data_IF_793484979976
#
_entry.id   IF_793484979976
#
_cell.length_a   1.000
_cell.length_b   1.000
_cell.length_c   1.000
_cell.angle_alpha   90.00
_cell.angle_beta   90.00
_cell.angle_gamma   90.00
#
_symmetry.space_group_name_H-M   'P 1'
#
loop_
_entity.id
_entity.type
_entity.pdbx_description
1 polymer ?
#
# COMPACT_ATOMS: atom_id res chain seq x y z
N UNK A 1 -0.74 34.96 -1.37
CA UNK A 1 -0.30 36.10 -1.21
C UNK A 1 1.21 36.32 -1.21
N UNK A 2 1.70 35.44 -0.02
CA UNK A 2 3.02 35.80 0.39
C UNK A 2 3.97 34.90 -0.68
N UNK A 3 3.87 34.54 -1.26
CA UNK A 3 5.12 33.28 -2.45
C UNK A 3 4.60 34.24 -3.83
N UNK A 4 3.34 34.81 -3.80
CA UNK A 4 3.96 35.91 -4.68
C UNK A 4 4.92 36.75 -4.78
N UNK A 5 4.90 37.92 -3.88
CA UNK A 5 5.60 38.79 -3.63
C UNK A 5 6.89 38.12 -2.96
N UNK A 6 7.82 37.02 -2.71
CA UNK A 6 8.88 36.35 -2.69
C UNK A 6 9.44 36.66 -4.13
N UNK A 7 8.59 35.70 -4.91
CA UNK A 7 9.13 35.55 -6.57
C UNK A 7 9.48 37.35 -7.08
N UNK A 8 8.08 38.40 -7.31
CA UNK A 8 8.52 39.18 -7.61
C UNK A 8 9.53 40.35 -6.87
N UNK A 9 10.23 39.89 -5.96
CA UNK A 9 11.32 40.37 -4.86
C UNK A 9 12.32 40.08 -5.51
N UNK A 10 12.30 38.48 -6.25
CA UNK A 10 14.32 37.57 -6.60
C UNK A 10 14.28 38.37 -8.38
N UNK A 11 12.79 38.28 -8.45
CA UNK A 11 13.26 38.81 -10.06
C UNK A 11 13.57 40.49 -10.34
N UNK A 12 13.05 41.24 -9.57
CA UNK A 12 13.61 42.27 -9.73
C UNK A 12 14.94 42.68 -9.31
N UNK A 13 15.35 42.05 -8.31
CA UNK A 13 16.89 41.63 -7.60
C UNK A 13 17.76 41.43 -9.00
N UNK A 14 17.09 40.44 -9.48
CA UNK A 14 18.16 39.80 -10.42
C UNK A 14 18.54 40.81 -11.66
N UNK A 15 17.08 41.47 -12.03
CA UNK A 15 17.36 42.64 -12.92
C UNK A 15 17.90 43.51 -12.78
N UNK A 16 18.17 44.32 -11.51
CA UNK A 16 19.09 45.12 -11.05
C UNK A 16 20.24 45.02 -11.19
N UNK A 17 20.63 43.73 -10.25
CA UNK A 17 22.10 43.27 -10.64
C UNK A 17 22.65 42.99 -11.92
N UNK A 18 22.06 42.52 -12.35
CA UNK A 18 22.44 42.39 -14.55
C UNK A 18 22.74 43.54 -14.93
N UNK A 19 21.75 44.80 -14.55
CA UNK A 19 21.82 46.52 -14.94
C UNK A 19 22.90 46.81 -14.71
N UNK A 20 23.44 46.62 -13.54
CA UNK A 20 24.53 47.10 -12.47
C UNK A 20 25.86 46.58 -13.05
N UNK A 21 25.78 45.02 -13.40
CA UNK A 21 27.14 44.54 -13.95
C UNK A 21 26.76 45.06 -15.59
N UNK A 22 26.16 45.38 -16.46
CA UNK A 22 26.12 45.64 -17.29
C UNK A 22 26.88 47.40 -17.79
N UNK A 23 26.90 48.09 -16.54
CA UNK A 23 27.14 49.12 -16.37
C UNK A 23 28.79 49.59 -15.46
N UNK A 24 29.01 48.64 -15.13
CA UNK A 24 30.53 48.33 -14.43
C UNK A 24 31.69 47.62 -15.55
N UNK A 25 31.18 47.74 -16.42
CA UNK A 25 31.94 47.09 -17.39
C UNK A 25 33.09 48.46 -18.32
N UNK A 26 33.21 49.30 -17.76
CA UNK A 26 33.72 50.20 -18.37
C UNK A 26 35.14 51.22 -17.41
N UNK A 27 35.47 50.46 -16.57
CA UNK A 27 36.81 51.12 -15.45
C UNK A 27 37.55 49.48 -14.40
N UNK A 28 38.53 49.39 -14.76
CA UNK A 28 39.41 48.52 -14.07
C UNK A 28 39.05 48.35 -12.58
N UNK A 29 38.53 49.17 -11.79
CA UNK A 29 38.29 48.64 -10.21
C UNK A 29 37.23 48.29 -10.60
N UNK A 30 36.34 47.62 -11.47
CA UNK A 30 35.35 47.09 -11.73
C UNK A 30 35.18 45.37 -11.31
N UNK A 31 36.35 44.34 -11.62
CA UNK A 31 37.09 43.73 -11.14
C UNK A 31 37.24 42.96 -9.98
N UNK A 32 37.62 43.83 -9.38
CA UNK A 32 37.43 43.82 -8.03
C UNK A 32 36.17 43.14 -6.86
N UNK A 33 35.19 44.65 -7.46
CA UNK A 33 33.75 44.59 -7.25
C UNK A 33 33.22 43.60 -7.64
N UNK A 34 33.09 43.31 -9.28
CA UNK A 34 32.25 42.13 -9.23
C UNK A 34 32.73 40.65 -9.27
N UNK A 35 33.83 40.54 -8.38
CA UNK A 35 33.99 39.11 -7.61
C UNK A 35 33.49 39.34 -6.33
N UNK A 36 33.60 40.46 -5.36
CA UNK A 36 33.06 40.48 -4.12
C UNK A 36 31.40 40.36 -4.46
N UNK A 37 30.73 41.08 -5.40
CA UNK A 37 29.24 41.38 -5.90
C UNK A 37 29.13 39.71 -6.25
N UNK A 38 29.60 39.16 -7.08
CA UNK A 38 29.06 37.23 -7.46
C UNK A 38 29.77 36.69 -6.04
N UNK A 39 31.14 36.53 -5.45
CA UNK A 39 30.62 35.91 -4.30
C UNK A 39 29.79 36.14 -3.15
N UNK A 40 29.06 37.11 -2.91
CA UNK A 40 28.10 37.69 -1.84
C UNK A 40 26.89 37.28 -2.66
N UNK A 41 26.29 37.06 -4.16
CA UNK A 41 25.48 37.02 -4.36
C UNK A 41 25.49 35.36 -4.56
N UNK A 42 26.74 34.68 -5.06
CA UNK A 42 26.76 33.09 -4.66
C UNK A 42 26.14 32.72 -3.22
N UNK A 43 27.02 33.71 -2.67
CA UNK A 43 26.76 33.28 -0.99
C UNK A 43 25.83 33.38 -0.45
N UNK A 44 24.99 34.60 -1.00
CA UNK A 44 23.53 34.39 -0.29
C UNK A 44 22.20 33.61 -0.95
N UNK A 45 22.69 33.25 -2.04
CA UNK A 45 21.74 31.70 -3.17
C UNK A 45 22.66 30.45 -2.20
N UNK A 46 23.55 30.43 -2.22
CA UNK A 46 23.93 29.40 -0.95
C UNK A 46 23.08 29.31 0.41
N UNK A 47 23.30 30.43 0.98
CA UNK A 47 22.18 31.07 2.30
C UNK A 47 20.70 30.71 2.20
N UNK A 48 20.14 31.15 1.40
CA UNK A 48 18.95 30.93 0.65
C UNK A 48 18.36 29.71 0.43
N UNK A 49 19.25 29.34 -0.43
CA UNK A 49 19.26 27.60 -0.65
C UNK A 49 19.21 26.63 0.42
N UNK A 50 19.79 26.87 1.66
CA UNK A 50 20.32 26.25 2.96
C UNK A 50 19.10 26.90 3.70
N UNK A 51 18.60 27.85 3.57
CA UNK A 51 17.54 28.30 4.87
C UNK A 51 15.92 28.11 3.86
N UNK A 52 15.68 27.76 2.85
CA UNK A 52 14.79 27.19 1.79
C UNK A 52 14.87 25.75 2.41
N UNK A 53 16.03 25.11 2.09
CA UNK A 53 16.02 23.55 2.73
C UNK A 53 15.51 23.44 4.13
N UNK A 54 15.37 24.61 5.18
CA UNK A 54 15.57 24.14 6.67
C UNK A 54 13.85 24.50 6.51
N UNK A 55 13.09 24.76 5.63
CA UNK A 55 11.63 25.04 5.72
C UNK A 55 10.68 23.70 5.24
N UNK A 56 11.14 23.41 4.87
CA UNK A 56 10.33 21.95 4.50
C UNK A 56 10.12 20.77 5.29
N UNK A 57 9.32 21.05 6.12
CA UNK A 57 9.25 19.68 6.86
C UNK A 57 8.04 19.00 6.24
N UNK A 58 8.28 17.83 6.44
CA UNK A 58 7.04 16.47 5.49
C UNK A 58 6.04 16.67 6.52
N UNK A 59 5.01 16.32 5.48
CA UNK A 59 3.40 15.81 6.46
C UNK A 59 3.25 15.08 6.05
N UNK A 60 2.66 14.18 7.28
CA UNK A 60 2.08 12.94 6.90
C UNK A 60 0.62 12.95 7.60
N UNK A 61 0.08 12.30 6.51
CA UNK A 61 -1.64 12.07 7.46
C UNK A 61 -2.13 10.68 7.97
N UNK A 62 -1.84 10.78 9.19
CA UNK A 62 -2.28 9.18 10.38
C UNK A 62 -3.92 9.26 10.08
N UNK A 63 -4.30 8.32 9.45
CA UNK A 63 -5.73 7.81 9.04
C UNK A 63 -6.18 6.60 10.64
N UNK A 64 -7.12 7.09 11.06
CA UNK A 64 -7.45 6.16 12.72
C UNK A 64 -8.35 5.37 11.85
N UNK A 65 -8.76 3.98 11.26
CA UNK A 65 -9.60 3.26 11.11
C UNK A 65 -10.08 2.17 12.24
N UNK A 66 -9.49 2.42 13.04
CA UNK A 66 -9.69 1.48 14.46
C UNK A 66 -8.54 0.25 14.75
N UNK A 67 -9.21 -0.73 15.08
CA UNK A 67 -7.94 -1.72 15.74
C UNK A 67 -7.52 -1.90 16.75
N UNK A 68 -6.73 -2.67 17.27
CA UNK A 68 -6.02 -2.96 19.08
C UNK A 68 -5.36 -1.44 19.34
N UNK A 69 -4.86 -1.14 18.54
CA UNK A 69 -3.81 -0.69 18.53
C UNK A 69 -4.32 1.33 18.81
N UNK A 70 -5.48 1.88 19.00
CA UNK A 70 -6.13 2.80 19.07
C UNK A 70 -7.28 2.22 20.17
N UNK A 71 -7.16 0.98 20.87
CA UNK A 71 -7.70 1.01 22.33
C UNK A 71 -7.48 0.99 23.28
N UNK A 72 -7.84 1.32 24.27
CA UNK A 72 -7.37 1.46 25.67
C UNK A 72 -8.10 0.87 26.97
N UNK A 73 -7.64 0.50 27.60
CA UNK A 73 -8.00 -0.20 29.08
C UNK A 73 -8.90 0.76 30.11
N UNK A 74 -10.36 0.61 29.88
CA UNK A 74 -10.82 0.90 30.99
C UNK A 74 -10.36 0.73 32.37
N UNK A 75 -10.26 1.42 33.31
CA UNK A 75 -9.25 1.24 34.68
C UNK A 75 -10.42 0.77 35.59
N UNK A 76 -11.62 0.59 35.57
CA UNK A 76 -12.64 -0.25 36.41
C UNK A 76 -13.05 -2.07 36.47
N UNK A 77 -12.84 -1.39 34.90
CA UNK A 77 -13.65 -2.94 34.22
C UNK A 77 -12.39 -3.58 33.54
N UNK A 78 -11.18 -2.96 33.04
CA UNK A 78 -10.62 -3.57 32.70
C UNK A 78 -10.36 -4.50 30.73
N UNK A 79 -12.05 -3.88 30.79
CA UNK A 79 -12.28 -3.51 29.00
C UNK A 79 -11.70 -2.82 28.20
N UNK A 80 -11.30 -3.84 26.57
CA UNK A 80 -11.11 -2.75 25.89
C UNK A 80 -12.11 -1.76 25.31
N UNK A 81 -11.82 -0.36 25.25
CA UNK A 81 -12.80 0.44 24.02
C UNK A 81 -11.68 1.26 23.15
N UNK A 82 -12.13 2.00 21.85
CA UNK A 82 -11.68 2.83 21.12
C UNK A 82 -11.57 4.06 22.24
N UNK A 83 -10.10 4.66 22.33
CA UNK A 83 -9.63 5.34 22.80
C UNK A 83 -9.99 7.18 21.90
N UNK A 84 -10.29 7.62 22.40
CA UNK A 84 -10.69 9.26 21.94
C UNK A 84 -9.15 9.47 21.18
N UNK A 85 -9.83 10.79 20.29
CA UNK A 85 -7.89 10.91 19.51
C UNK A 85 -7.25 12.14 20.42
N UNK A 86 -7.97 12.55 21.86
CA UNK A 86 -6.81 13.08 22.48
C UNK A 86 -6.36 12.43 23.26
N UNK A 87 -7.31 11.39 24.24
CA UNK A 87 -6.30 10.18 24.80
C UNK A 87 -5.61 9.18 23.84
N UNK A 88 -5.33 9.09 22.45
CA UNK A 88 -4.43 8.53 22.15
C UNK A 88 -3.80 9.37 21.56
N UNK A 89 -3.60 10.83 21.14
CA UNK A 89 -2.34 11.79 20.98
C UNK A 89 -1.43 11.63 22.37
N UNK A 90 -2.04 11.75 23.68
CA UNK A 90 -1.24 11.67 25.01
C UNK A 90 -0.47 10.38 24.91
N UNK A 91 -0.86 9.60 24.47
CA UNK A 91 0.20 7.93 24.51
C UNK A 91 1.22 8.15 23.39
N UNK A 92 1.36 9.62 22.85
CA UNK A 92 2.34 9.57 21.63
C UNK A 92 2.64 10.55 21.02
N UNK A 93 3.36 11.61 22.58
CA UNK A 93 3.50 13.41 22.14
C UNK A 93 4.78 14.07 21.37
N UNK A 94 5.78 12.98 21.54
CA UNK A 94 6.94 12.80 20.44
C UNK A 94 6.30 13.07 19.13
N UNK A 95 5.31 12.62 18.57
CA UNK A 95 4.53 12.91 17.36
C UNK A 95 4.36 13.96 16.91
N UNK A 96 3.97 14.80 18.04
CA UNK A 96 3.57 16.08 17.62
C UNK A 96 4.87 17.30 17.86
N UNK A 97 6.21 16.86 18.45
CA UNK A 97 7.10 17.47 18.90
C UNK A 97 8.19 17.06 17.90
N UNK A 98 8.25 16.91 16.59
CA UNK A 98 9.55 16.15 15.83
C UNK A 98 9.26 17.23 14.28
N UNK A 99 10.22 16.64 14.01
CA UNK A 99 10.48 17.60 12.21
C UNK A 99 9.51 17.19 11.33
N UNK A 100 9.08 16.19 11.56
CA UNK A 100 7.72 15.53 10.55
C UNK A 100 6.19 16.32 11.09
N UNK A 101 5.41 16.88 10.54
CA UNK A 101 4.16 17.09 10.37
C UNK A 101 3.07 16.39 10.07
N UNK A 102 2.81 15.76 11.64
CA UNK A 102 1.19 14.94 11.63
C UNK A 102 0.27 15.36 11.66
N UNK A 103 -0.87 14.97 11.17
CA UNK A 103 -2.25 15.40 11.32
C UNK A 103 -2.72 13.81 11.30
N UNK A 104 -3.93 14.12 11.47
CA UNK A 104 -5.12 12.51 12.00
C UNK A 104 -6.23 12.68 12.25
N UNK A 105 -6.61 11.92 11.38
CA UNK A 105 -8.25 12.04 10.67
C UNK A 105 -8.58 10.46 11.11
N UNK A 106 -9.59 10.64 12.69
CA UNK A 106 -10.10 9.38 13.06
C UNK A 106 -11.80 8.41 12.04
N UNK A 107 -11.57 7.20 12.04
CA UNK A 107 -12.96 7.09 11.24
C UNK A 107 -13.82 7.14 12.41
N UNK A 108 -14.97 7.80 12.06
CA UNK A 108 -16.18 7.76 13.03
C UNK A 108 -17.51 7.05 12.26
N UNK A 109 -17.87 5.80 13.05
CA UNK A 109 -17.67 5.05 14.15
C UNK A 109 -15.72 4.64 13.90
N UNK A 110 -15.05 4.17 15.07
CA UNK A 110 -13.55 3.53 14.60
C UNK A 110 -14.21 2.14 13.97
N UNK A 111 -13.17 1.10 13.87
CA UNK A 111 -14.19 -0.15 13.30
C UNK A 111 -12.96 -1.18 13.60
N UNK A 112 -13.92 -2.59 14.40
CA UNK A 112 -13.08 -3.74 14.04
C UNK A 112 -12.64 -3.95 12.64
N UNK A 113 -11.72 -5.06 12.45
CA UNK A 113 -10.87 -5.34 11.45
C UNK A 113 -11.48 -6.14 10.98
N UNK A 114 -12.19 -7.12 11.14
CA UNK A 114 -13.21 -7.94 11.07
C UNK A 114 -14.55 -7.88 10.66
N UNK A 115 -14.98 -6.39 10.59
CA UNK A 115 -16.14 -5.86 10.06
C UNK A 115 -15.92 -5.54 8.42
N UNK A 116 -14.75 -5.27 8.71
CA UNK A 116 -14.36 -4.38 7.35
C UNK A 116 -14.73 -5.06 5.89
N UNK A 117 -15.30 -4.20 5.11
CA UNK A 117 -15.74 -4.27 3.69
C UNK A 117 -15.33 -3.63 3.04
N UNK A 118 -15.65 -3.47 1.75
CA UNK A 118 -15.42 -2.81 0.32
C UNK A 118 -15.65 -1.61 -0.13
N UNK A 119 -16.60 -1.01 1.10
CA UNK A 119 -17.37 0.06 1.24
C UNK A 119 -16.10 0.91 2.03
N UNK A 120 -15.67 0.07 2.95
CA UNK A 120 -14.70 0.93 3.90
C UNK A 120 -12.95 0.78 3.75
N UNK A 121 -12.84 0.32 2.65
CA UNK A 121 -11.87 0.41 1.32
C UNK A 121 -11.86 1.67 0.51
N UNK A 122 -13.02 1.88 0.08
CA UNK A 122 -13.12 3.20 -0.23
C UNK A 122 -13.28 4.50 0.26
N UNK A 123 -14.02 4.39 1.43
CA UNK A 123 -13.76 5.40 2.51
C UNK A 123 -12.05 5.08 2.99
N UNK A 124 -11.07 4.48 3.21
CA UNK A 124 -9.90 4.73 3.39
C UNK A 124 -9.00 5.14 2.13
N UNK A 125 -9.31 4.85 0.76
CA UNK A 125 -8.70 5.41 -0.14
C UNK A 125 -9.17 6.85 -0.81
N UNK A 126 -10.57 6.92 -0.09
CA UNK A 126 -10.87 8.62 -0.70
C UNK A 126 -10.25 9.70 -0.09
N UNK A 127 -10.18 9.10 1.27
CA UNK A 127 -9.34 10.05 2.48
C UNK A 127 -7.95 10.11 2.08
N UNK A 128 -7.49 9.11 1.24
CA UNK A 128 -5.85 9.31 0.51
C UNK A 128 -5.97 10.55 -0.10
N UNK A 129 -7.10 10.47 -0.97
CA UNK A 129 -6.99 10.65 -2.81
C UNK A 129 -7.40 12.16 -2.31
N UNK A 130 -8.25 12.39 -1.32
CA UNK A 130 -8.64 13.89 -0.96
C UNK A 130 -7.67 14.47 -0.79
N UNK A 131 -7.11 14.01 0.29
CA UNK A 131 -5.40 14.81 0.78
C UNK A 131 -4.30 14.69 0.16
N UNK A 132 -4.40 14.03 -1.04
CA UNK A 132 -2.71 13.44 -1.60
C UNK A 132 -1.88 14.36 -1.79
N UNK A 133 -2.51 15.82 -1.98
CA UNK A 133 -1.51 17.40 -2.84
C UNK A 133 -1.52 18.06 -1.53
N UNK A 134 -1.33 17.46 -0.29
CA UNK A 134 -1.76 18.45 0.88
C UNK A 134 -0.25 17.76 1.88
N UNK A 135 -0.76 16.45 1.49
CA UNK A 135 0.47 15.28 2.39
C UNK A 135 1.29 15.05 1.53
N UNK A 136 3.06 14.51 1.87
CA UNK A 136 3.85 14.04 1.73
C UNK A 136 3.76 12.45 1.58
N UNK A 137 2.97 11.87 2.84
CA UNK A 137 3.33 10.37 2.68
C UNK A 137 1.59 10.18 4.14
N UNK A 138 1.21 8.90 3.69
CA UNK A 138 0.27 8.71 4.14
C UNK A 138 0.33 7.45 5.39
N UNK A 139 0.07 7.10 6.64
CA UNK A 139 -0.38 5.96 7.26
C UNK A 139 -1.64 5.63 7.68
N UNK A 140 -2.02 4.44 7.83
CA UNK A 140 -3.28 4.18 7.84
C UNK A 140 -3.25 3.05 9.22
N UNK A 141 -3.89 3.34 10.23
CA UNK A 141 -4.40 2.58 11.50
C UNK A 141 -5.29 1.64 11.24
N UNK A 142 -4.74 0.50 11.41
CA UNK A 142 -5.93 -0.62 11.24
C UNK A 142 -5.37 -2.09 11.97
N UNK A 143 -6.57 -2.36 12.26
CA UNK A 143 -6.24 -3.79 13.18
C UNK A 143 -5.88 -4.96 12.28
N UNK A 144 -5.38 -6.03 12.98
CA UNK A 144 -4.50 -7.09 12.12
C UNK A 144 -5.37 -7.73 11.42
N UNK A 145 -6.00 -8.06 11.91
CA UNK A 145 -7.00 -9.70 11.36
C UNK A 145 -7.35 -9.11 9.65
N UNK A 146 -7.61 -8.18 9.45
CA UNK A 146 -7.71 -8.25 7.64
C UNK A 146 -6.70 -6.84 7.19
N UNK A 147 -5.65 -6.80 7.71
CA UNK A 147 -5.05 -5.38 7.53
C UNK A 147 -4.72 -6.02 5.88
N UNK A 148 -3.96 -7.26 5.99
CA UNK A 148 -3.53 -7.96 4.21
C UNK A 148 -4.73 -7.56 3.16
N UNK A 149 -5.52 -7.83 3.47
CA UNK A 149 -7.18 -7.35 2.45
C UNK A 149 -6.89 -6.11 2.30
N UNK A 150 -7.27 -5.37 3.08
CA UNK A 150 -7.14 -4.01 2.41
C UNK A 150 -6.40 -3.55 2.26
N UNK A 151 -4.73 -3.44 2.61
CA UNK A 151 -3.70 -3.21 2.12
C UNK A 151 -3.55 -3.64 0.41
N UNK A 152 -4.03 -5.07 -0.07
CA UNK A 152 -4.31 -5.21 -0.72
C UNK A 152 -5.15 -4.93 -1.91
N UNK A 153 -6.31 -4.09 -1.44
CA UNK A 153 -7.62 -3.78 -1.92
C UNK A 153 -7.02 -2.25 -2.08
N UNK A 154 -6.34 -1.33 -1.00
CA UNK A 154 -5.78 0.11 -1.70
C UNK A 154 -5.18 -0.08 -2.68
N UNK A 155 -3.79 -1.43 -2.86
CA UNK A 155 -2.51 -1.66 -3.79
C UNK A 155 -3.17 -1.15 -5.09
N UNK A 156 -4.85 -1.91 -5.43
CA UNK A 156 -5.52 -1.94 -7.36
C UNK A 156 -6.47 -0.61 -7.27
N UNK A 157 -6.31 -0.02 -6.07
CA UNK A 157 -7.46 1.18 -6.51
C UNK A 157 -6.86 2.34 -6.64
N UNK A 158 -5.39 2.47 -6.34
CA UNK A 158 -4.62 3.96 -6.95
C UNK A 158 -3.69 3.18 -8.27
N UNK A 159 -4.22 4.00 -9.28
CA UNK A 159 -3.78 4.24 -10.72
C UNK A 159 -2.71 5.13 -10.36
N UNK A 160 -1.48 4.94 -10.62
CA UNK A 160 -0.41 6.29 -10.52
C UNK A 160 -0.27 7.10 -9.31
N UNK A 161 0.34 5.38 -7.84
CA UNK A 161 0.11 6.22 -6.47
C UNK A 161 1.93 6.05 -7.12
N UNK A 162 2.25 7.67 -6.55
CA UNK A 162 3.56 8.20 -6.22
C UNK A 162 4.39 8.73 -4.74
N UNK A 163 2.88 7.83 -4.08
CA UNK A 163 3.31 8.55 -2.44
C UNK A 163 3.61 7.14 -1.69
N UNK A 164 4.22 7.31 -0.46
CA UNK A 164 3.78 5.90 0.12
C UNK A 164 2.56 5.88 1.37
N UNK A 165 2.14 4.83 1.14
CA UNK A 165 0.70 4.60 2.14
C UNK A 165 1.35 3.58 2.76
N UNK A 166 1.33 3.44 3.99
CA UNK A 166 1.79 2.45 5.51
C UNK A 166 0.59 2.14 6.35
N UNK A 167 0.22 0.88 5.87
CA UNK A 167 -0.91 0.25 6.88
C UNK A 167 0.17 -0.08 7.84
N UNK A 168 -0.14 0.01 9.09
CA UNK A 168 0.36 -0.94 10.43
C UNK A 168 -0.93 -0.84 11.34
N UNK A 169 -0.43 -1.38 12.46
CA UNK A 169 -1.39 -1.69 13.55
C UNK A 169 -0.50 -2.25 14.47
N UNK A 170 -1.09 -3.07 15.96
CA UNK A 170 -0.28 -3.73 16.94
C UNK A 170 -1.09 -5.27 17.48
N UNK A 171 -0.76 -5.83 17.69
CA UNK A 171 -1.30 -6.66 18.18
C UNK A 171 -1.57 -6.57 20.33
N UNK A 172 -1.05 -5.48 20.36
CA UNK A 172 -1.55 -4.79 21.77
C UNK A 172 -1.63 -3.59 21.90
N UNK A 173 -2.73 -2.77 22.66
CA UNK A 173 -3.05 -1.96 22.77
C UNK A 173 -2.09 -0.58 23.32
N UNK A 174 -2.10 0.53 22.75
CA UNK A 174 -1.22 1.72 22.81
C UNK A 174 -0.48 2.02 24.44
N UNK A 175 -1.89 2.18 25.29
CA UNK A 175 -1.38 2.34 27.12
C UNK A 175 -0.41 0.78 27.28
N UNK A 176 -0.25 -0.26 26.81
CA UNK A 176 -0.07 -1.12 27.65
C UNK A 176 1.28 -1.20 27.75
N UNK A 177 1.92 -2.02 28.96
CA UNK A 177 3.17 -2.01 29.59
C UNK A 177 4.64 -2.35 27.95
N UNK A 178 3.89 -3.39 27.53
CA UNK A 178 4.63 -4.26 26.53
C UNK A 178 4.46 -4.10 25.15
N UNK A 179 3.51 -2.79 24.93
CA UNK A 179 2.92 -2.53 23.69
C UNK A 179 4.23 -2.22 22.31
N UNK A 180 3.59 -3.14 21.47
CA UNK A 180 4.38 -3.18 20.01
C UNK A 180 3.99 -1.49 19.17
N UNK A 181 2.86 -1.11 19.17
CA UNK A 181 2.17 0.07 18.79
C UNK A 181 2.33 0.82 18.50
N UNK A 182 3.56 1.44 19.55
CA UNK A 182 4.31 2.91 19.55
C UNK A 182 5.64 3.02 18.74
N UNK A 183 6.30 1.69 18.13
CA UNK A 183 7.40 1.33 17.73
C UNK A 183 6.53 1.45 16.34
N UNK A 184 5.85 0.37 15.95
CA UNK A 184 4.98 0.53 14.66
C UNK A 184 4.57 1.82 14.18
N UNK A 185 3.85 2.50 14.98
CA UNK A 185 3.72 4.01 14.58
C UNK A 185 4.29 4.80 14.26
N UNK A 186 5.45 5.00 15.07
CA UNK A 186 6.76 6.03 14.96
C UNK A 186 7.09 5.47 13.81
N UNK A 187 7.95 4.16 13.39
CA UNK A 187 8.65 4.18 12.27
C UNK A 187 7.86 3.68 10.91
N UNK A 188 6.64 3.41 11.35
CA UNK A 188 5.65 3.72 9.85
C UNK A 188 5.37 5.27 9.33
N UNK A 189 5.33 5.96 10.13
CA UNK A 189 5.70 7.80 9.70
C UNK A 189 6.94 7.92 9.46
N UNK A 190 7.94 7.71 10.54
CA UNK A 190 9.29 7.73 9.52
C UNK A 190 9.49 7.23 8.00
N UNK A 191 8.51 6.04 7.99
CA UNK A 191 9.23 5.45 6.28
C UNK A 191 8.04 6.10 5.46
N UNK A 192 7.06 6.91 5.87
CA UNK A 192 6.24 7.77 5.16
C UNK A 192 6.63 8.81 4.93
N UNK A 193 7.69 9.42 5.90
CA UNK A 193 8.00 11.05 5.57
C UNK A 193 9.24 10.87 4.69
N UNK A 194 9.91 9.38 4.49
CA UNK A 194 11.38 9.27 3.77
C UNK A 194 11.39 9.49 2.37
N UNK A 195 12.17 10.93 2.14
CA UNK A 195 12.62 10.78 0.75
C UNK A 195 13.87 11.09 0.49
N UNK A 196 14.59 10.58 -1.05
CA UNK A 196 15.87 11.10 -1.26
C UNK A 196 15.96 12.20 -1.18
N UNK A 197 17.50 12.68 -1.67
CA UNK A 197 18.29 13.28 -1.65
C UNK A 197 17.65 14.86 -2.84
N UNK A 198 17.14 13.81 -4.11
CA UNK A 198 16.32 14.44 -5.32
C UNK A 198 14.94 15.20 -4.95
N UNK A 199 14.18 14.81 -3.84
CA UNK A 199 12.67 14.93 -3.45
C UNK A 199 11.79 13.72 -3.94
N UNK A 200 12.61 12.69 -4.07
CA UNK A 200 11.21 11.83 -4.47
C UNK A 200 11.34 10.50 -3.02
N UNK A 201 9.70 10.12 -3.10
CA UNK A 201 9.57 9.17 -1.92
C UNK A 201 10.45 8.22 -2.53
N UNK A 202 11.05 7.22 -1.01
CA UNK A 202 12.02 6.12 -0.54
C UNK A 202 11.15 5.32 -1.33
N UNK A 203 9.63 4.58 -0.90
CA UNK A 203 8.85 3.76 -0.83
C UNK A 203 7.56 4.33 -1.71
N UNK A 204 7.15 4.52 -3.05
CA UNK A 204 5.57 5.27 -2.83
C UNK A 204 5.22 4.17 -3.60
N UNK A 205 5.18 3.24 -2.62
CA UNK A 205 3.95 2.36 -2.77
C UNK A 205 2.85 2.05 -1.38
N UNK A 206 1.74 1.06 -1.32
CA UNK A 206 1.09 0.72 -0.83
C UNK A 206 1.97 -0.46 -0.24
N UNK A 207 1.96 -0.54 1.46
CA UNK A 207 3.19 -1.38 2.21
C UNK A 207 2.34 -1.23 3.27
N UNK A 208 3.00 -2.60 4.11
CA UNK A 208 2.67 -2.91 5.72
C UNK A 208 3.75 -3.18 6.47
N UNK A 209 3.80 -2.20 7.57
CA UNK A 209 5.13 -2.19 8.52
C UNK A 209 4.63 -2.92 9.98
N UNK A 210 5.04 -3.80 10.11
CA UNK A 210 5.06 -3.95 11.21
C UNK A 210 6.55 -4.84 12.13
N UNK A 211 6.94 -4.94 12.93
CA UNK A 211 7.84 -6.04 14.34
C UNK A 211 9.21 -5.63 12.95
N UNK A 212 9.40 -4.34 12.76
CA UNK A 212 10.52 -3.82 12.18
C UNK A 212 11.14 -4.76 10.76
N UNK A 213 9.78 -4.94 9.48
CA UNK A 213 9.91 -5.56 9.25
C UNK A 213 8.84 -4.89 7.97
N UNK A 214 9.08 -4.07 6.78
CA UNK A 214 8.09 -3.47 5.79
C UNK A 214 8.30 -4.20 4.33
N UNK A 215 6.91 -4.61 4.45
CA UNK A 215 6.48 -5.49 3.32
C UNK A 215 6.08 -4.50 1.94
N UNK A 216 5.50 -5.31 0.93
CA UNK A 216 4.68 -4.90 0.06
C UNK A 216 3.02 -5.00 0.11
N UNK A 217 2.47 -4.68 0.40
CA UNK A 217 1.13 -4.32 1.13
C UNK A 217 0.36 -5.96 0.52
N UNK A 218 0.38 -5.99 -0.19
CA UNK A 218 -0.45 -6.99 -1.48
C UNK A 218 0.45 -8.26 -1.73
N UNK A 219 1.55 -8.67 -0.88
CA UNK A 219 2.09 -9.76 -0.79
C UNK A 219 2.28 -10.05 0.40
N UNK A 220 1.24 -9.74 1.40
CA UNK A 220 1.25 -10.08 2.72
C UNK A 220 0.61 -11.01 3.39
N UNK A 221 0.86 -11.59 4.61
CA UNK A 221 -0.50 -12.87 4.77
C UNK A 221 -0.37 -12.65 6.45
N UNK A 222 -1.35 -12.43 7.35
CA UNK A 222 -1.22 -12.68 8.75
C UNK A 222 -1.29 -14.17 9.22
N UNK A 223 0.13 -14.67 9.09
CA UNK A 223 0.84 -15.87 9.69
C UNK A 223 0.74 -15.76 11.04
N UNK A 224 0.32 -14.99 12.22
CA UNK A 224 0.11 -15.26 13.80
C UNK A 224 -1.04 -14.80 14.30
N UNK A 225 -1.72 -14.80 15.37
CA UNK A 225 -2.22 -14.09 16.26
C UNK A 225 -2.07 -13.98 17.26
N UNK A 226 -0.53 -14.57 17.60
CA UNK A 226 -0.62 -13.81 19.18
C UNK A 226 0.82 -13.10 19.41
N UNK A 227 2.10 -13.13 18.27
CA UNK A 227 3.54 -12.82 17.84
C UNK A 227 3.17 -11.53 17.69
N UNK A 228 3.95 -10.82 17.76
CA UNK A 228 4.01 -9.82 17.71
C UNK A 228 4.87 -9.29 15.92
N UNK A 229 5.48 -10.16 15.54
CA UNK A 229 5.85 -10.70 13.96
C UNK A 229 4.84 -11.08 13.64
N UNK A 230 3.43 -10.67 13.04
CA UNK A 230 2.24 -11.20 12.87
C UNK A 230 1.84 -11.01 11.18
N UNK A 231 2.67 -10.75 10.47
CA UNK A 231 2.99 -10.81 8.99
C UNK A 231 3.76 -11.81 8.76
N UNK A 232 3.60 -11.61 7.45
CA UNK A 232 4.74 -12.21 6.44
C UNK A 232 4.59 -12.02 4.91
N UNK A 233 5.48 -11.97 3.90
CA UNK A 233 5.53 -11.97 2.76
C UNK A 233 6.19 -13.15 2.33
N UNK A 234 5.83 -14.46 2.13
CA UNK A 234 6.67 -15.35 1.66
C UNK A 234 7.06 -15.47 0.57
N UNK A 235 6.73 -15.17 -0.77
CA UNK A 235 7.33 -15.15 -1.84
C UNK A 235 7.51 -13.77 -2.42
N UNK A 236 7.69 -12.52 -1.66
CA UNK A 236 8.38 -11.44 -1.84
C UNK A 236 9.35 -10.64 -0.71
N UNK A 237 10.89 -10.68 -0.59
CA UNK A 237 11.56 -9.80 0.66
C UNK A 237 10.59 -8.93 0.91
N UNK A 238 10.83 -8.51 2.20
CA UNK A 238 10.68 -7.43 2.66
C UNK A 238 11.19 -6.28 2.20
N UNK A 239 11.05 -4.97 1.88
CA UNK A 239 11.41 -3.51 1.00
C UNK A 239 12.00 -2.85 1.89
N UNK A 240 12.16 -3.19 3.15
CA UNK A 240 12.94 -2.37 3.96
C UNK A 240 12.64 -3.09 5.93
N UNK A 241 14.01 -2.80 6.74
CA UNK A 241 13.90 -3.56 7.63
C UNK A 241 14.55 -2.27 8.58
N UNK A 242 14.24 -2.10 9.76
CA UNK A 242 14.15 -1.20 10.96
C UNK A 242 15.05 -1.61 11.95
N UNK A 243 15.85 -0.87 11.97
CA UNK A 243 17.09 -1.08 13.43
C UNK A 243 16.96 0.29 14.08
N UNK A 244 18.42 0.24 14.42
CA UNK A 244 18.92 1.60 14.57
C UNK A 244 18.59 2.69 13.63
N UNK A 245 18.83 2.15 12.00
CA UNK A 245 18.11 2.70 10.90
C UNK A 245 17.71 2.20 9.98
N UNK A 246 16.63 2.66 9.57
CA UNK A 246 16.25 2.00 8.74
C UNK A 246 17.01 1.38 7.20
N UNK A 247 17.12 0.25 6.94
CA UNK A 247 17.52 -0.09 5.79
C UNK A 247 16.86 -0.29 4.47
N UNK A 248 16.54 0.49 3.68
CA UNK A 248 15.65 -0.04 2.28
C UNK A 248 16.30 -1.14 1.19
N UNK A 249 16.31 -1.99 0.84
CA UNK A 249 16.66 -2.64 -0.27
C UNK A 249 15.78 -2.05 -1.68
N UNK A 250 16.48 -0.82 -1.98
CA UNK A 250 16.10 -0.10 -3.11
C UNK A 250 15.26 -0.99 -4.65
N UNK A 251 16.36 -2.41 -4.82
CA UNK A 251 16.01 -2.97 -5.88
C UNK A 251 14.80 -3.63 -5.64
N UNK A 252 14.29 -3.81 -4.79
CA UNK A 252 12.99 -4.31 -4.43
C UNK A 252 11.99 -3.53 -4.44
N UNK A 253 11.84 -2.08 -4.49
CA UNK A 253 11.09 -1.48 -4.46
C UNK A 253 10.38 -0.79 -5.83
N UNK A 254 9.12 -0.90 -5.75
CA UNK A 254 8.61 -0.51 -7.15
C UNK A 254 8.54 1.22 -7.50
N UNK A 255 8.42 1.30 -8.57
CA UNK A 255 7.79 2.89 -9.00
C UNK A 255 6.67 2.92 -9.84
N UNK A 256 5.64 2.34 -9.62
CA UNK A 256 4.79 2.40 -10.75
C UNK A 256 3.69 3.69 -10.32
N UNK A 257 4.25 4.42 -10.10
CA UNK A 257 3.91 6.13 -10.44
C UNK A 257 4.52 6.73 -11.30
N UNK A 258 3.11 7.97 -11.99
CA UNK A 258 4.26 8.27 -13.17
C UNK A 258 3.97 9.74 -12.44
N UNK A 259 4.84 10.81 -12.48
CA UNK A 259 4.92 12.20 -11.24
C UNK A 259 4.60 12.81 -12.43
N UNK A 260 4.44 12.86 -13.71
CA UNK A 260 3.53 13.41 -14.92
C UNK A 260 2.04 13.34 -14.95
N UNK A 261 1.69 12.85 -14.29
CA UNK A 261 0.35 11.84 -14.73
C UNK A 261 -0.02 11.75 -12.97
N UNK A 262 -1.44 12.73 -12.95
CA UNK A 262 -2.71 12.78 -11.28
C UNK A 262 -2.60 10.91 -10.93
N UNK A 263 -2.58 11.15 -9.92
CA UNK A 263 -3.14 10.22 -8.94
C UNK A 263 -4.57 9.85 -9.57
N UNK A 264 -5.19 8.68 -10.37
CA UNK A 264 -6.91 8.30 -9.68
C UNK A 264 -7.24 6.84 -8.84
N UNK A 265 -8.19 7.05 -8.98
CA UNK A 265 -9.19 6.29 -7.91
C UNK A 265 -9.88 5.32 -8.59
N UNK A 266 -9.63 3.90 -8.84
CA UNK A 266 -10.32 2.98 -9.14
C UNK A 266 -11.51 2.84 -7.77
N UNK A 267 -13.06 2.72 -7.74
CA UNK A 267 -13.64 2.25 -6.66
C UNK A 267 -14.61 1.24 -6.64
N UNK A 268 -15.20 0.39 -7.78
CA UNK A 268 -15.95 -0.48 -7.83
C UNK A 268 -15.09 -1.57 -7.53
N UNK A 269 -15.84 -2.70 -6.62
CA UNK A 269 -15.85 -3.74 -6.82
C UNK A 269 -16.71 -5.04 -6.77
N UNK A 270 -17.13 -6.21 -7.06
CA UNK A 270 -17.75 -7.25 -7.33
C UNK A 270 -17.64 -7.91 -6.29
N UNK A 271 -18.52 -8.10 -5.26
CA UNK A 271 -18.57 -9.06 -4.00
C UNK A 271 -18.89 -10.83 -4.46
N UNK A 272 -19.70 -10.94 -5.61
CA UNK A 272 -19.88 -12.13 -5.87
C UNK A 272 -18.60 -13.01 -6.19
N UNK A 273 -18.01 -13.48 -5.32
CA UNK A 273 -17.17 -14.14 -5.60
C UNK A 273 -16.49 -15.04 -4.42
N UNK A 274 -15.66 -16.67 -4.59
CA UNK A 274 -15.62 -17.27 -3.49
C UNK A 274 -14.46 -18.26 -3.87
N UNK A 275 -14.07 -18.23 -2.42
CA UNK A 275 -12.89 -19.52 -2.22
C UNK A 275 -13.49 -21.03 -2.06
N UNK A 276 -13.03 -21.57 -2.96
CA UNK A 276 -13.32 -22.92 -2.91
C UNK A 276 -11.81 -23.65 -2.72
N UNK A 277 -11.72 -23.99 -1.88
CA UNK A 277 -10.24 -25.10 -0.88
C UNK A 277 -10.68 -26.79 -1.28
N UNK A 278 -10.03 -27.09 -2.10
CA UNK A 278 -9.69 -28.51 -2.15
C UNK A 278 -9.21 -29.29 -1.09
N UNK A 279 -9.92 -30.17 -0.98
CA UNK A 279 -8.79 -30.82 0.32
C UNK A 279 -9.98 -33.20 -0.41
N UNK A 280 -8.63 -33.54 0.35
CA UNK A 280 -8.67 -35.38 0.12
C UNK A 280 -10.03 -35.48 0.89
N UNK A 281 -10.82 -36.10 -0.17
CA UNK A 281 -12.53 -36.59 0.20
C UNK A 281 -13.80 -35.48 0.14
N UNK A 282 -13.29 -34.73 -0.79
CA UNK A 282 -13.76 -33.35 -1.47
C UNK A 282 -15.45 -34.02 -2.16
N UNK A 283 -16.80 -34.19 -1.76
CA UNK A 283 -17.46 -34.59 -3.27
C UNK A 283 -17.72 -33.87 -4.27
N UNK A 284 -18.89 -34.17 -5.75
CA UNK A 284 -18.81 -33.52 -6.50
C UNK A 284 -19.63 -32.23 -5.92
N UNK A 285 -20.62 -33.03 -5.06
CA UNK A 285 -21.80 -31.59 -3.96
C UNK A 285 -21.41 -30.74 -3.72
N UNK A 286 -20.10 -30.97 -2.85
CA UNK A 286 -19.59 -29.50 -2.04
C UNK A 286 -18.87 -28.51 -3.16
N UNK A 287 -18.26 -29.12 -4.61
CA UNK A 287 -17.95 -28.18 -5.52
C UNK A 287 -19.23 -27.69 -6.22
N UNK A 288 -20.23 -28.48 -6.68
CA UNK A 288 -21.32 -27.86 -6.79
C UNK A 288 -22.20 -26.64 -6.15
N UNK A 289 -22.27 -26.78 -4.93
CA UNK A 289 -22.71 -25.85 -4.05
C UNK A 289 -21.82 -24.74 -4.20
N UNK A 290 -20.93 -24.48 -4.16
CA UNK A 290 -20.09 -23.70 -4.29
C UNK A 290 -20.10 -23.07 -6.00
N UNK A 291 -19.71 -23.51 -7.07
CA UNK A 291 -20.08 -23.36 -8.23
C UNK A 291 -21.15 -22.81 -8.70
N UNK A 292 -22.42 -23.32 -8.45
CA UNK A 292 -23.83 -23.16 -8.81
C UNK A 292 -24.59 -21.96 -7.94
N UNK A 293 -23.50 -21.30 -7.22
CA UNK A 293 -24.21 -20.12 -5.99
C UNK A 293 -25.15 -19.01 -7.66
N UNK A 294 -26.06 -18.84 -7.06
CA UNK A 294 -26.87 -17.49 -8.07
C UNK A 294 -25.99 -16.24 -8.32
N UNK A 295 -25.63 -16.17 -9.48
CA UNK A 295 -25.06 -14.71 -10.00
C UNK A 295 -24.16 -14.59 -9.16
N UNK A 296 -22.97 -15.41 -8.78
CA UNK A 296 -21.39 -15.50 -8.89
C UNK A 296 -20.67 -15.26 -9.83
N UNK A 297 -19.48 -14.48 -9.78
CA UNK A 297 -18.81 -14.31 -10.48
C UNK A 297 -17.05 -14.74 -10.79
N UNK A 298 -16.70 -14.78 -10.04
CA UNK A 298 -15.36 -15.63 -9.96
C UNK A 298 -15.13 -16.35 -8.46
N UNK A 299 -13.96 -17.61 -8.68
CA UNK A 299 -13.87 -18.47 -7.73
C UNK A 299 -12.18 -18.45 -7.92
N UNK A 300 -11.31 -18.15 -6.60
CA UNK A 300 -10.17 -18.32 -6.11
C UNK A 300 -10.38 -20.26 -5.82
N UNK A 301 -9.74 -20.87 -6.76
CA UNK A 301 -9.79 -22.17 -6.66
C UNK A 301 -8.09 -22.44 -5.68
N UNK A 302 -8.25 -22.92 -4.48
CA UNK A 302 -7.00 -23.73 -3.45
C UNK A 302 -6.84 -24.84 -3.64
N UNK A 303 -5.86 -24.93 -4.59
CA UNK A 303 -5.30 -26.29 -4.95
C UNK A 303 -3.66 -27.32 -3.79
N UNK A 304 -3.53 -28.32 -4.43
CA UNK A 304 -2.42 -28.71 -3.97
C UNK A 304 -0.97 -28.42 -4.50
N UNK A 305 0.06 -28.40 -3.61
CA UNK A 305 1.61 -28.05 -3.90
C UNK A 305 1.80 -27.06 -5.09
N UNK A 306 2.12 -27.50 -6.47
CA UNK A 306 2.00 -26.49 -7.27
C UNK A 306 1.03 -26.10 -8.49
N UNK A 307 -0.33 -26.00 -7.86
CA UNK A 307 -1.55 -26.23 -8.54
C UNK A 307 -2.34 -27.15 -8.83
N UNK A 308 -1.81 -28.73 -8.28
CA UNK A 308 -2.26 -29.79 -8.70
C UNK A 308 -3.85 -29.78 -7.98
N UNK A 309 -4.76 -30.73 -8.90
CA UNK A 309 -6.33 -31.04 -8.03
C UNK A 309 -6.10 -32.38 -8.08
N UNK A 310 -7.30 -33.13 -7.61
CA UNK A 310 -8.08 -34.59 -7.76
C UNK A 310 -8.37 -34.51 -9.62
N UNK A 311 -7.81 -36.13 -9.73
CA UNK A 311 -7.80 -36.51 -11.03
C UNK A 311 -9.48 -37.04 -11.19
N UNK A 312 -9.98 -36.57 -10.86
CA UNK A 312 -11.75 -37.14 -11.25
C UNK A 312 -12.24 -36.18 -12.14
N UNK A 313 -12.84 -36.79 -13.08
CA UNK A 313 -13.33 -36.33 -14.48
C UNK A 313 -14.68 -35.16 -14.39
N UNK A 314 -15.90 -35.89 -12.70
CA UNK A 314 -16.61 -34.91 -12.62
C UNK A 314 -15.96 -33.58 -12.32
N UNK A 315 -14.93 -33.31 -11.63
CA UNK A 315 -14.48 -32.38 -11.26
C UNK A 315 -14.05 -31.02 -12.59
N UNK A 316 -13.07 -31.77 -13.29
CA UNK A 316 -13.14 -30.84 -14.62
C UNK A 316 -13.99 -30.61 -15.44
N UNK A 317 -14.91 -31.76 -15.65
CA UNK A 317 -16.71 -31.08 -16.35
C UNK A 317 -17.16 -30.44 -15.12
N UNK A 318 -17.35 -29.72 -13.85
CA UNK A 318 -17.89 -29.14 -13.11
C UNK A 318 -16.97 -27.95 -13.70
N UNK A 319 -15.88 -27.33 -13.20
CA UNK A 319 -15.33 -26.41 -13.58
C UNK A 319 -15.29 -25.72 -14.63
N UNK A 320 -14.95 -26.69 -16.02
CA UNK A 320 -15.00 -25.81 -17.19
C UNK A 320 -16.71 -25.51 -17.83
N UNK A 321 -17.87 -26.30 -17.23
CA UNK A 321 -19.52 -25.85 -17.48
C UNK A 321 -19.26 -24.82 -16.64
N UNK A 322 -18.77 -24.05 -15.49
CA UNK A 322 -19.05 -23.40 -14.66
C UNK A 322 -18.27 -21.58 -15.49
N UNK A 323 -16.95 -22.60 -15.73
CA UNK A 323 -16.40 -21.46 -17.05
C UNK A 323 -17.11 -21.36 -18.33
N UNK A 324 -17.41 -21.56 -18.86
CA UNK A 324 -18.36 -21.67 -20.31
C UNK A 324 -19.70 -20.67 -19.56
N UNK A 325 -20.13 -20.89 -18.57
CA UNK A 325 -21.19 -19.71 -18.23
C UNK A 325 -20.75 -18.49 -17.82
N UNK A 326 -19.32 -18.42 -17.58
CA UNK A 326 -18.79 -16.94 -17.76
C UNK A 326 -18.21 -16.97 -15.72
N UNK A 327 -18.19 -17.70 -15.00
CA UNK A 327 -17.43 -18.06 -14.03
C UNK A 327 -15.84 -17.65 -14.71
N UNK A 328 -15.69 -16.56 -13.79
CA UNK A 328 -13.81 -16.42 -13.62
C UNK A 328 -13.46 -17.38 -12.47
N UNK A 329 -12.46 -18.68 -12.96
CA UNK A 329 -11.51 -19.53 -11.94
C UNK A 329 -10.29 -18.95 -12.32
N UNK A 330 -9.24 -18.57 -11.10
CA UNK A 330 -8.01 -18.47 -10.76
C UNK A 330 -7.59 -20.16 -9.50
N UNK A 331 -6.97 -20.86 -10.09
CA UNK A 331 -6.15 -21.47 -9.57
C UNK A 331 -5.09 -20.55 -8.56
N UNK A 332 -5.17 -20.91 -7.16
CA UNK A 332 -3.97 -20.63 -6.15
C UNK A 332 -3.83 -21.69 -5.46
N UNK A 333 -2.46 -22.30 -5.06
CA UNK A 333 -1.98 -23.19 -4.36
C UNK A 333 -2.07 -22.70 -3.16
N UNK A 334 -2.47 -23.56 -2.07
CA UNK A 334 -2.61 -23.38 -0.54
C UNK A 334 -1.30 -23.61 0.07
N UNK A 335 -0.36 -23.59 -0.37
CA UNK A 335 0.56 -23.38 -0.02
C UNK A 335 0.92 -21.80 0.27
N UNK A 336 2.20 -21.38 1.74
CA UNK A 336 2.19 -19.96 1.49
C UNK A 336 3.44 -19.69 0.70
N UNK A 337 4.48 -20.41 0.76
CA UNK A 337 5.35 -20.64 -0.51
C UNK A 337 5.09 -21.53 -1.59
N UNK A 338 5.99 -20.66 -2.58
CA UNK A 338 6.06 -21.13 -4.23
C UNK A 338 5.22 -20.57 -5.25
N UNK A 339 4.59 -21.11 -6.68
CA UNK A 339 3.82 -20.74 -7.79
C UNK A 339 3.04 -22.02 -8.17
N UNK A 340 1.92 -21.27 -8.53
CA UNK A 340 1.21 -22.62 -9.70
C UNK A 340 2.04 -22.55 -10.62
N UNK A 341 2.17 -24.28 -11.13
CA UNK A 341 2.65 -24.21 -12.64
C UNK A 341 1.66 -24.82 -13.13
N UNK A 342 1.15 -24.13 -13.81
CA UNK A 342 -0.09 -24.91 -14.77
C UNK A 342 0.69 -25.37 -16.02
N UNK A 343 0.37 -26.53 -16.45
CA UNK A 343 0.92 -27.46 -17.71
C UNK A 343 2.01 -27.86 -17.65
N UNK A 344 2.49 -28.04 -16.45
CA UNK A 344 4.13 -28.90 -16.18
C UNK A 344 3.79 -30.58 -15.87
N UNK A 345 2.36 -30.81 -15.14
CA UNK A 345 1.74 -31.65 -14.65
C UNK A 345 0.21 -32.41 -15.29
N UNK A 346 0.33 -33.26 -16.03
CA UNK A 346 -1.41 -33.85 -16.40
C UNK A 346 -2.83 -33.72 -15.85
N UNK A 347 -2.50 -33.46 -14.25
CA UNK A 347 -3.86 -32.53 -13.68
C UNK A 347 -3.73 -31.60 -13.60
N UNK A 348 -2.87 -30.62 -14.08
CA UNK A 348 -2.79 -28.79 -13.87
C UNK A 348 -3.05 -28.89 -15.76
N UNK A 349 -3.07 -29.58 -16.74
CA UNK A 349 -3.34 -29.60 -17.95
C UNK A 349 -4.86 -29.69 -18.09
N UNK A 350 -5.37 -30.83 -17.35
CA UNK A 350 -6.67 -31.06 -16.90
C UNK A 350 -7.71 -28.92 -16.48
N UNK A 351 -7.13 -28.67 -15.91
CA UNK A 351 -7.31 -27.60 -15.24
C UNK A 351 -7.38 -26.48 -16.01
N UNK A 352 -6.36 -26.08 -17.01
CA UNK A 352 -5.96 -25.21 -18.24
C UNK A 352 -7.14 -25.37 -19.49
N UNK A 353 -7.32 -27.35 -19.93
CA UNK A 353 -8.31 -27.17 -20.22
C UNK A 353 -9.50 -26.96 -19.88
N UNK A 354 -9.84 -26.89 -18.81
CA UNK A 354 -11.42 -26.53 -18.02
C UNK A 354 -11.51 -24.86 -18.16
N UNK A 355 -10.42 -23.92 -18.50
CA UNK A 355 -10.55 -22.31 -19.21
C UNK A 355 -10.05 -21.91 -17.49
N UNK A 356 -9.23 -22.74 -16.59
CA UNK A 356 -8.83 -22.14 -15.28
C UNK A 356 -7.76 -21.26 -15.79
N UNK A 357 -7.34 -20.28 -15.12
CA UNK A 357 -6.08 -19.00 -15.20
C UNK A 357 -5.19 -19.59 -13.78
N UNK A 358 -3.61 -19.23 -14.14
CA UNK A 358 -2.92 -19.30 -12.89
C UNK A 358 -2.93 -18.24 -11.94
N UNK A 359 -2.85 -17.94 -10.78
CA UNK A 359 -3.14 -16.89 -9.97
C UNK A 359 -1.46 -16.86 -9.69
N UNK A 360 -0.06 -17.56 -9.98
CA UNK A 360 0.90 -18.22 -9.89
C UNK A 360 1.18 -17.92 -8.41
N UNK A 361 2.21 -16.92 -7.83
CA UNK A 361 2.29 -16.99 -6.35
C UNK A 361 1.54 -16.12 -5.36
N UNK A 362 0.75 -15.32 -6.02
CA UNK A 362 -0.05 -14.71 -5.53
C UNK A 362 -0.88 -14.81 -3.96
N UNK A 363 -0.47 -13.99 -3.23
CA UNK A 363 -1.08 -14.40 -1.84
C UNK A 363 -3.29 -14.54 -2.09
N UNK A 364 -3.86 -15.65 -1.27
CA UNK A 364 -5.51 -15.15 -1.00
C UNK A 364 -6.16 -13.87 -1.22
N UNK A 365 -5.21 -12.80 -0.09
CA UNK A 365 -5.65 -12.02 0.10
C UNK A 365 -5.66 -10.94 -0.80
N UNK A 366 -4.44 -10.76 -1.61
CA UNK A 366 -4.41 -10.34 -3.00
C UNK A 366 -4.97 -10.24 -4.22
N UNK A 367 -5.11 -11.77 -4.33
CA UNK A 367 -5.81 -12.66 -5.33
C UNK A 367 -7.40 -12.15 -5.24
N UNK A 368 -7.93 -12.11 -4.11
CA UNK A 368 -9.37 -11.96 -3.79
C UNK A 368 -10.09 -10.37 -3.80
N UNK A 369 -9.12 -9.69 -2.95
CA UNK A 369 -9.38 -8.11 -3.86
C UNK A 369 -9.19 -7.78 -4.63
N UNK A 370 -8.52 -8.47 -5.68
CA UNK A 370 -7.45 -8.32 -7.14
C UNK A 370 -9.43 -9.09 -8.26
N UNK A 371 -9.42 -9.91 -8.08
CA UNK A 371 -10.93 -10.63 -8.82
C UNK A 371 -12.01 -9.77 -8.18
N UNK A 372 -12.01 -9.25 -7.13
CA UNK A 372 -13.16 -8.12 -6.99
C UNK A 372 -13.09 -7.19 -7.47
N UNK A 373 -12.26 -6.44 -7.34
CA UNK A 373 -11.53 -5.41 -8.12
C UNK A 373 -11.72 -5.16 -9.66
N UNK A 374 -11.27 -6.15 -10.01
CA UNK A 374 -11.43 -6.26 -11.74
C UNK A 374 -12.84 -6.73 -12.11
N UNK A 375 -13.42 -7.43 -11.01
CA UNK A 375 -15.05 -8.28 -11.58
C UNK A 375 -16.10 -6.81 -11.60
N UNK A 376 -15.27 -5.83 -10.83
CA UNK A 376 -16.18 -4.39 -10.46
C UNK A 376 -15.67 -3.48 -11.73
N UNK A 377 -14.47 -3.04 -12.07
CA UNK A 377 -13.90 -1.86 -12.90
C UNK A 377 -14.29 -2.24 -14.44
N UNK A 378 -14.37 -3.71 -14.84
CA UNK A 378 -14.24 -4.34 -16.24
C UNK A 378 -15.48 -5.65 -15.84
N UNK A 379 -16.76 -5.06 -15.50
CA UNK A 379 -17.92 -6.01 -15.72
C UNK A 379 -18.04 -6.99 -16.69
N UNK A 380 -18.27 -6.15 -17.64
CA UNK A 380 -19.19 -6.90 -19.30
C UNK A 380 -17.80 -7.59 -19.93
N UNK A 381 -16.42 -7.58 -19.34
CA UNK A 381 -15.31 -8.16 -20.12
C UNK A 381 -14.80 -9.35 -19.32
N UNK A 382 -14.99 -10.17 -19.16
CA UNK A 382 -14.52 -11.48 -18.70
C UNK A 382 -12.51 -12.41 -18.85
N UNK A 383 -13.30 -11.63 -20.37
CA UNK A 383 -11.68 -12.01 -20.88
C UNK A 383 -10.34 -10.93 -20.36
N UNK A 384 -10.89 -9.67 -20.41
CA UNK A 384 -9.83 -8.62 -19.96
C UNK A 384 -10.19 -8.78 -18.76
N UNK A 385 -10.61 -9.19 -17.81
CA UNK A 385 -10.29 -9.49 -16.14
C UNK A 385 -9.76 -10.71 -16.40
N UNK A 386 -9.92 -12.23 -16.97
CA UNK A 386 -8.78 -12.66 -17.10
C UNK A 386 -7.50 -12.68 -17.73
N UNK A 387 -7.41 -11.52 -18.56
CA UNK A 387 -5.96 -11.44 -18.70
C UNK A 387 -5.30 -10.78 -17.50
N UNK A 388 -6.00 -9.42 -16.80
CA UNK A 388 -5.89 -8.90 -15.64
C UNK A 388 -5.20 -9.48 -14.71
N UNK A 389 -5.98 -10.90 -14.25
CA UNK A 389 -6.17 -11.30 -13.21
C UNK A 389 -4.18 -12.11 -13.30
N UNK A 390 -3.82 -12.52 -14.66
CA UNK A 390 -2.73 -13.29 -14.69
C UNK A 390 -1.25 -12.56 -14.93
N UNK A 391 -1.29 -10.56 -14.80
CA UNK A 391 -0.72 -9.76 -14.67
C UNK A 391 -0.20 -9.38 -13.83
N UNK A 392 0.93 -9.04 -13.49
CA UNK A 392 1.31 -7.78 -12.09
C UNK A 392 0.80 -6.35 -12.61
N UNK A 393 -0.44 -6.66 -11.61
CA UNK A 393 -0.38 -4.56 -11.59
C UNK A 393 0.43 -3.64 -11.17
N UNK A 394 0.78 -4.15 -9.85
CA UNK A 394 1.45 -3.33 -8.79
C UNK A 394 2.26 -4.35 -8.25
N UNK A 395 2.70 -5.42 -8.48
CA UNK A 395 3.95 -6.03 -7.84
C UNK A 395 2.90 -7.60 -7.21
N UNK A 396 2.12 -7.74 -6.77
CA UNK A 396 1.17 -8.64 -6.18
C UNK A 396 1.30 -10.28 -6.60
N UNK A 397 2.06 -10.27 -7.82
CA UNK A 397 2.39 -11.42 -8.39
C UNK A 397 3.99 -11.55 -9.02
N UNK A 398 4.54 -12.73 -9.04
CA UNK A 398 5.89 -12.76 -10.07
C UNK A 398 5.47 -14.14 -11.22
N UNK A 399 5.50 -13.29 -12.36
CA UNK A 399 5.64 -14.38 -13.59
C UNK A 399 6.72 -15.10 -14.15
N UNK A 400 6.76 -16.22 -14.10
CA UNK A 400 7.92 -16.69 -14.37
C UNK A 400 8.27 -16.68 -16.08
N UNK A 401 9.68 -16.54 -15.67
CA UNK A 401 9.86 -16.27 -17.21
C UNK A 401 10.04 -17.65 -18.66
#
# INVERSE_FOLDING_TARGET
MQQFVTFFYIHKYTVIVEKIAKTAIFCELGKSIFILLHNSCVFQKKTLTLQAKSYWRMKVLVILTGGTISMVRDAQTGALHPADLQTFKAFVPELFAGETLVDMIPFDPLLDSSDLNPDNWRQMAQLVYDHYDQYDGFVILHGTDTMSYSASALSFMFDNLSKPVVFTGSQLPIGVLRSDARENLLTSIEIAAAYDKEGAPIVPEVCLYMDGELYRGNRTTKRNAEHFSAFNSYNYPALAKAGVHITYHKQLIGHYGNLSRPLSLMTKFDTRVAILKLFPGITEDVVAAVLDIPGLRGVVLETFGAGNAPSHEWLYRRLRNAVDKGLVIVNKTQCNTGSVAMGHYAVSINLLKAGVVSGYDITTEALLTKMMHLLGEYANDTELVKKLLTKSLCGELTIPN
#
